data_IF_209274548276
#
_entry.id   IF_209274548276
#
_cell.length_a   1.000
_cell.length_b   1.000
_cell.length_c   1.000
_cell.angle_alpha   90.00
_cell.angle_beta   90.00
_cell.angle_gamma   90.00
#
_symmetry.space_group_name_H-M   'P 1'
#
loop_
_entity.id
_entity.type
_entity.pdbx_description
1 polymer ?
#
# COMPACT_ATOMS: atom_id res chain seq x y z
N UNK A 1 -14.91 35.09 33.36
CA UNK A 1 -15.13 33.86 32.58
C UNK A 1 -14.06 32.81 32.85
N UNK A 2 -13.94 31.77 33.43
CA UNK A 2 -12.71 31.08 33.52
C UNK A 2 -12.60 30.42 32.28
N UNK A 3 -11.41 29.99 31.25
CA UNK A 3 -11.59 29.48 30.67
C UNK A 3 -11.64 27.80 30.95
N UNK A 4 -12.23 27.27 30.49
CA UNK A 4 -12.11 25.49 30.22
C UNK A 4 -10.26 24.84 30.24
N UNK A 5 -10.29 24.29 31.20
CA UNK A 5 -8.69 23.60 31.44
C UNK A 5 -8.95 22.34 30.30
N UNK A 6 -8.60 22.58 29.26
CA UNK A 6 -8.26 21.48 28.34
C UNK A 6 -7.11 20.50 28.80
N UNK A 7 -7.35 19.33 29.27
CA UNK A 7 -6.01 18.36 29.33
C UNK A 7 -5.32 18.30 28.58
N UNK A 8 -3.90 18.35 29.11
CA UNK A 8 -2.43 18.15 28.48
C UNK A 8 -2.56 17.26 27.50
N UNK A 9 -2.77 16.49 26.18
CA UNK A 9 -2.57 15.75 25.95
C UNK A 9 -1.28 15.68 25.02
N UNK A 10 -0.18 15.09 25.86
CA UNK A 10 1.08 14.72 25.04
C UNK A 10 0.31 13.76 24.19
N UNK A 11 0.60 13.56 22.58
CA UNK A 11 0.77 12.62 22.34
C UNK A 11 2.35 11.67 22.09
N UNK A 12 2.90 11.32 23.26
CA UNK A 12 4.15 10.93 22.78
C UNK A 12 3.86 9.52 22.15
N UNK A 13 4.11 9.88 20.94
CA UNK A 13 4.05 8.37 20.20
C UNK A 13 5.20 7.72 19.47
N UNK A 14 6.61 7.24 20.41
CA UNK A 14 7.45 6.81 20.07
C UNK A 14 7.42 5.76 19.17
N UNK A 15 7.37 5.48 17.86
CA UNK A 15 7.47 4.17 16.85
C UNK A 15 9.13 4.10 16.91
N UNK A 16 9.31 2.76 16.71
CA UNK A 16 10.59 2.23 16.16
C UNK A 16 10.47 2.28 14.51
N UNK A 17 11.58 2.18 13.63
CA UNK A 17 11.54 2.29 12.13
C UNK A 17 11.01 1.24 12.06
N UNK A 18 10.67 -0.27 12.30
CA UNK A 18 10.03 -1.40 12.36
C UNK A 18 8.62 -1.16 11.94
N UNK A 19 7.94 -0.51 13.08
CA UNK A 19 6.32 -0.41 13.25
C UNK A 19 5.91 0.75 11.97
N UNK A 20 7.17 2.11 11.84
CA UNK A 20 6.96 2.93 10.46
C UNK A 20 7.28 2.10 9.52
N UNK A 21 7.92 1.03 9.31
CA UNK A 21 8.26 -0.20 7.93
C UNK A 21 6.36 -0.57 7.63
N UNK A 22 6.10 -1.48 8.77
CA UNK A 22 5.18 -1.90 8.87
C UNK A 22 3.45 -1.14 8.43
N UNK A 23 3.46 -0.08 9.33
CA UNK A 23 2.89 0.96 8.85
C UNK A 23 2.71 1.29 7.55
N UNK A 24 3.86 1.68 6.62
CA UNK A 24 3.71 2.28 5.71
C UNK A 24 3.29 1.21 4.68
N UNK A 25 3.34 -0.37 4.94
CA UNK A 25 3.38 -1.41 4.26
C UNK A 25 1.65 -1.91 4.23
N UNK A 26 1.52 -1.31 5.69
CA UNK A 26 -0.25 -1.44 6.11
C UNK A 26 -0.96 -0.20 4.58
N UNK A 27 -0.11 0.73 4.94
CA UNK A 27 -0.82 1.81 4.20
C UNK A 27 -1.15 1.24 2.39
N UNK A 28 -0.06 0.61 1.97
CA UNK A 28 -0.08 0.25 1.01
C UNK A 28 -0.81 -0.99 0.86
N UNK A 29 -1.51 -1.52 1.74
CA UNK A 29 -2.21 -2.66 1.50
C UNK A 29 -3.98 -1.85 1.64
N UNK A 30 -4.12 -1.05 2.10
CA UNK A 30 -5.23 -0.71 2.57
C UNK A 30 -5.31 0.09 0.97
N UNK A 31 -4.78 0.91 0.67
CA UNK A 31 -4.92 1.64 -0.90
C UNK A 31 -5.21 0.74 -1.73
N UNK A 32 -4.57 -0.35 -2.34
CA UNK A 32 -4.93 -1.73 -2.68
C UNK A 32 -6.54 -2.24 -2.81
N UNK A 33 -6.62 -2.62 -1.30
CA UNK A 33 -8.08 -3.11 -1.14
C UNK A 33 -9.11 -1.90 -1.33
N UNK A 34 -8.91 -0.30 -1.11
CA UNK A 34 -9.26 0.30 -1.62
C UNK A 34 -9.74 0.20 -2.96
N UNK A 35 -8.79 -0.14 -4.02
CA UNK A 35 -8.75 -0.26 -6.00
C UNK A 35 -9.56 -1.47 -5.86
N UNK A 36 -9.36 -2.02 -5.31
CA UNK A 36 -9.88 -3.26 -5.89
C UNK A 36 -12.49 -3.28 -5.67
N UNK A 37 -12.02 -2.50 -4.60
CA UNK A 37 -13.78 -2.08 -3.97
C UNK A 37 -14.13 -0.66 -5.13
N UNK A 38 -13.45 -0.55 -5.48
CA UNK A 38 -13.52 0.71 -6.91
C UNK A 38 -13.94 -0.58 -7.91
N UNK A 39 -13.09 -1.08 -8.10
CA UNK A 39 -13.38 -1.73 -9.80
C UNK A 39 -14.40 -2.77 -9.30
N UNK A 40 -14.88 -3.68 -7.93
CA UNK A 40 -15.66 -4.48 -7.61
C UNK A 40 -17.07 -2.92 -8.32
N UNK A 41 -17.12 -1.78 -7.47
CA UNK A 41 -18.04 -1.23 -7.19
C UNK A 41 -18.50 -0.91 -8.81
N UNK A 42 -17.69 -0.51 -9.96
CA UNK A 42 -17.74 -0.67 -11.54
C UNK A 42 -18.36 -1.82 -12.50
N UNK A 43 -17.61 -3.05 -11.86
CA UNK A 43 -18.47 -4.05 -12.15
C UNK A 43 -19.84 -4.44 -11.84
N UNK A 44 -20.40 -3.63 -10.74
CA UNK A 44 -21.40 -3.47 -10.25
C UNK A 44 -22.49 -2.63 -10.98
N UNK A 45 -22.01 -1.45 -11.44
CA UNK A 45 -22.34 -0.80 -12.76
C UNK A 45 -22.90 -1.34 -13.24
N UNK A 46 -21.59 -1.85 -14.29
CA UNK A 46 -21.83 -2.52 -15.63
C UNK A 46 -23.10 -3.54 -15.61
N UNK A 47 -23.10 -4.33 -14.10
CA UNK A 47 -24.24 -5.74 -14.61
C UNK A 47 -25.53 -5.04 -14.29
N UNK A 48 -25.58 -3.86 -13.39
CA UNK A 48 -26.62 -3.00 -13.01
C UNK A 48 -27.41 -2.57 -14.51
N UNK A 49 -26.35 -1.98 -15.22
CA UNK A 49 -26.63 -0.98 -16.41
C UNK A 49 -27.25 -2.11 -17.86
N UNK A 50 -26.43 -3.46 -17.49
CA UNK A 50 -26.42 -4.43 -18.81
C UNK A 50 -28.24 -5.34 -18.26
N UNK A 51 -28.48 -5.22 -16.95
CA UNK A 51 -29.91 -5.60 -16.71
C UNK A 51 -30.64 -4.64 -16.86
N UNK A 52 -30.43 -3.68 -17.52
CA UNK A 52 -31.81 -3.00 -18.08
C UNK A 52 -32.35 -3.34 -19.25
N UNK A 53 -33.57 -3.47 -19.45
CA UNK A 53 -33.75 -3.42 -20.93
C UNK A 53 -34.25 -2.39 -21.68
N UNK A 54 -34.23 -2.31 -22.71
CA UNK A 54 -34.33 -0.88 -24.07
C UNK A 54 -33.45 -0.22 -22.93
N UNK A 55 -32.60 0.17 -23.06
CA UNK A 55 -31.42 0.54 -23.13
C UNK A 55 -31.06 1.06 -24.24
N UNK A 56 -30.51 2.68 -24.58
CA UNK A 56 -30.03 3.27 -25.78
C UNK A 56 -28.75 2.90 -26.03
N UNK A 57 -28.26 2.02 -26.99
CA UNK A 57 -26.59 1.99 -27.16
C UNK A 57 -25.71 3.11 -26.79
N UNK A 58 -26.41 4.07 -26.52
CA UNK A 58 -25.33 5.29 -27.02
C UNK A 58 -25.14 5.58 -25.06
N UNK A 59 -26.42 5.05 -24.26
CA UNK A 59 -26.14 4.80 -22.89
C UNK A 59 -24.87 3.97 -22.45
N UNK A 60 -25.26 2.85 -23.14
CA UNK A 60 -23.93 1.67 -23.16
C UNK A 60 -22.75 2.49 -23.47
N UNK A 61 -22.10 2.80 -24.38
CA UNK A 61 -21.30 3.09 -24.98
C UNK A 61 -20.47 4.26 -23.85
N UNK A 62 -21.12 5.17 -23.52
CA UNK A 62 -20.91 5.74 -22.42
C UNK A 62 -20.40 5.69 -21.06
N UNK A 63 -21.24 4.69 -20.58
CA UNK A 63 -20.78 3.35 -19.42
C UNK A 63 -19.55 2.67 -19.98
N UNK A 64 -19.44 2.54 -20.53
CA UNK A 64 -18.29 1.74 -20.89
C UNK A 64 -16.96 2.58 -21.41
N UNK A 65 -16.79 3.67 -21.78
CA UNK A 65 -15.97 5.00 -21.97
C UNK A 65 -15.81 5.47 -20.35
N UNK A 66 -16.76 5.62 -19.72
CA UNK A 66 -16.32 5.75 -18.49
C UNK A 66 -15.52 4.36 -17.60
N UNK A 67 -15.90 3.55 -17.45
CA UNK A 67 -15.03 2.59 -16.93
C UNK A 67 -14.00 2.54 -17.62
N UNK A 68 -13.25 2.69 -19.07
CA UNK A 68 -12.42 2.99 -19.43
C UNK A 68 -11.40 3.89 -18.66
N UNK A 69 -11.77 4.84 -18.89
CA UNK A 69 -11.42 6.40 -18.45
C UNK A 69 -11.15 5.87 -16.86
N UNK A 70 -11.78 4.99 -16.01
CA UNK A 70 -11.77 5.25 -14.63
C UNK A 70 -10.36 3.88 -14.83
N UNK A 71 -10.32 2.76 -15.42
CA UNK A 71 -9.27 1.84 -15.97
C UNK A 71 -8.11 2.29 -16.03
N UNK A 72 -7.80 2.98 -16.53
CA UNK A 72 -6.36 3.80 -16.85
C UNK A 72 -6.28 4.69 -16.05
N UNK A 73 -7.00 5.27 -15.17
CA UNK A 73 -6.52 6.04 -14.12
C UNK A 73 -6.01 5.07 -12.70
N UNK A 74 -6.63 4.13 -12.51
CA UNK A 74 -6.29 3.00 -11.70
C UNK A 74 -5.08 2.19 -12.27
N UNK A 75 -4.43 2.12 -13.40
CA UNK A 75 -3.32 1.87 -13.59
C UNK A 75 -1.93 2.64 -13.41
N UNK A 76 -2.24 4.03 -13.78
CA UNK A 76 -1.43 4.89 -13.15
C UNK A 76 -1.78 5.06 -11.55
N UNK A 77 -2.45 4.56 -10.78
CA UNK A 77 -2.54 4.35 -9.29
C UNK A 77 -1.62 3.33 -9.40
N UNK A 78 -1.77 2.02 -9.77
CA UNK A 78 -1.22 0.99 -9.78
C UNK A 78 0.24 1.25 -9.67
N UNK A 79 0.98 2.04 -10.71
CA UNK A 79 2.21 2.43 -10.93
C UNK A 79 2.81 3.04 -9.68
N UNK A 80 1.99 4.13 -9.24
CA UNK A 80 2.23 5.08 -7.68
C UNK A 80 2.56 3.93 -6.89
N UNK A 81 1.50 3.05 -6.58
CA UNK A 81 1.93 2.22 -5.78
C UNK A 81 2.46 1.21 -5.57
N UNK A 82 3.54 0.77 -6.68
CA UNK A 82 4.55 0.10 -6.98
C UNK A 82 5.47 1.03 -6.75
N UNK A 83 5.80 1.82 -7.24
CA UNK A 83 6.67 2.60 -6.86
C UNK A 83 6.93 3.24 -5.28
N UNK A 84 5.88 3.53 -4.39
CA UNK A 84 5.80 3.43 -2.98
C UNK A 84 6.18 2.06 -2.34
N UNK A 85 5.87 1.14 -3.26
CA UNK A 85 6.41 0.20 -2.13
C UNK A 85 8.19 -0.25 -2.48
N UNK A 86 8.09 -0.10 -3.49
CA UNK A 86 10.12 -0.65 -4.17
C UNK A 86 10.69 0.62 -2.80
N UNK A 87 10.10 1.49 -2.87
CA UNK A 87 10.91 3.10 -1.69
C UNK A 87 10.86 2.04 -0.69
N UNK A 88 9.64 1.71 0.21
CA UNK A 88 9.26 1.01 1.43
C UNK A 88 10.28 0.11 1.69
N UNK A 89 10.05 -0.82 0.60
CA UNK A 89 10.84 -2.35 0.40
C UNK A 89 12.91 -2.06 0.87
N UNK A 90 13.37 -0.82 0.13
CA UNK A 90 14.56 -0.49 0.74
C UNK A 90 14.34 0.14 2.04
N UNK A 91 13.42 -0.12 3.48
CA UNK A 91 13.69 0.96 4.62
C UNK A 91 14.06 -0.66 5.25
N UNK A 92 13.51 -2.15 4.69
CA UNK A 92 13.50 -3.19 5.49
C UNK A 92 14.69 -3.82 5.89
N UNK A 93 15.11 -3.21 7.16
CA UNK A 93 16.49 -4.08 7.73
C UNK A 93 17.02 -5.29 6.88
N UNK A 94 18.23 -5.56 6.22
CA UNK A 94 18.67 -6.60 5.80
C UNK A 94 18.44 -7.69 7.38
N UNK A 95 17.52 -8.76 7.65
CA UNK A 95 18.30 -9.05 8.98
C UNK A 95 19.38 -10.10 9.18
N UNK A 96 20.32 -9.24 10.15
CA UNK A 96 21.51 -10.54 10.33
C UNK A 96 21.13 -11.78 10.43
N UNK A 97 22.15 -12.84 10.06
CA UNK A 97 22.26 -13.85 9.86
C UNK A 97 22.18 -14.55 10.98
N UNK A 98 20.89 -14.97 12.08
CA UNK A 98 21.22 -15.42 13.71
C UNK A 98 21.58 -16.63 12.82
N UNK A 99 22.45 -17.49 12.96
CA UNK A 99 22.88 -18.82 12.99
C UNK A 99 22.13 -19.84 12.35
N UNK A 100 22.79 -20.74 11.56
CA UNK A 100 22.60 -21.83 10.39
C UNK A 100 21.88 -21.30 8.95
N UNK A 101 22.95 -20.52 8.12
CA UNK A 101 22.71 -20.82 6.65
C UNK A 101 23.08 -22.60 6.44
N UNK A 102 22.12 -23.80 6.96
CA UNK A 102 21.95 -24.49 6.19
C UNK A 102 21.84 -24.59 4.46
N UNK A 103 22.31 -24.37 3.75
CA UNK A 103 22.08 -24.55 1.88
C UNK A 103 20.85 -24.31 1.58
N UNK A 104 20.84 -22.95 0.96
CA UNK A 104 20.70 -22.16 0.39
C UNK A 104 21.61 -21.42 -0.84
N UNK A 105 21.68 -21.38 -1.91
CA UNK A 105 22.56 -21.12 -2.62
C UNK A 105 22.79 -19.90 -3.10
N UNK A 106 21.57 -19.00 -2.71
CA UNK A 106 21.64 -17.50 -2.99
C UNK A 106 21.91 -16.67 -1.51
N UNK A 107 22.49 -16.28 -1.33
CA UNK A 107 22.78 -14.89 0.14
C UNK A 107 23.48 -13.96 -0.72
N UNK A 108 23.26 -13.68 -2.14
CA UNK A 108 23.73 -12.87 -2.63
C UNK A 108 23.13 -11.23 -2.67
N UNK A 109 24.11 -10.34 -1.45
CA UNK A 109 23.84 -8.74 -1.56
C UNK A 109 23.97 -8.91 -0.11
N UNK A 110 25.03 -8.81 0.80
CA UNK A 110 25.59 -7.98 1.35
C UNK A 110 26.61 -7.69 1.70
N UNK A 111 26.88 -6.75 0.47
CA UNK A 111 27.97 -5.90 0.44
C UNK A 111 28.35 -4.67 0.93
N UNK A 112 27.62 -4.26 1.76
CA UNK A 112 27.10 -3.06 2.31
C UNK A 112 26.73 -3.02 3.92
N UNK A 113 26.82 -4.06 4.42
CA UNK A 113 27.05 -3.85 6.07
C UNK A 113 28.13 -3.55 6.56
N UNK A 114 27.88 -2.15 6.73
CA UNK A 114 29.05 -1.45 7.38
C UNK A 114 29.02 -2.00 8.97
N UNK A 115 30.47 -1.63 9.34
CA UNK A 115 31.05 -2.24 10.50
C UNK A 115 30.10 -2.65 11.88
N UNK A 116 29.76 -3.67 12.29
CA UNK A 116 28.40 -3.55 13.44
C UNK A 116 29.53 -3.09 14.36
N UNK A 117 29.30 -2.31 14.84
CA UNK A 117 29.67 -1.53 16.30
C UNK A 117 29.10 -1.69 17.18
N UNK A 118 29.27 -2.52 18.78
CA UNK A 118 28.06 -3.22 19.53
C UNK A 118 27.68 -4.37 19.86
N UNK A 119 28.49 -5.52 19.47
CA UNK A 119 28.31 -6.52 20.87
C UNK A 119 28.89 -6.10 21.56
N UNK A 120 27.68 -5.70 23.04
CA UNK A 120 28.28 -5.86 24.21
C UNK A 120 27.73 -6.88 24.80
N UNK A 121 28.50 -7.57 25.75
CA UNK A 121 28.51 -9.15 26.18
C UNK A 121 27.25 -9.61 26.94
#
# INVERSE_FOLDING_TARGET
MSMPNVPDVKPDIELTREQVVHLLLASIAMEELGLAHIINAEGEKLQYVLAKPCLPTCTLLKVNESVDHLLRTLIHKELLLQIKLELVSKLVPCHVCEDECEEREECKGCEECGECEECEE
#
